data_IF_583205624038
#
_entry.id   IF_583205624038
#
_cell.length_a   1.000
_cell.length_b   1.000
_cell.length_c   1.000
_cell.angle_alpha   90.00
_cell.angle_beta   90.00
_cell.angle_gamma   90.00
#
_symmetry.space_group_name_H-M   'P 1'
#
loop_
_entity.id
_entity.type
_entity.pdbx_description
1 polymer ?
#
# COMPACT_ATOMS: atom_id res chain seq x y z
N UNK A 1 -6.16 -65.75 53.69
CA UNK A 1 -7.18 -65.55 52.81
C UNK A 1 -7.01 -64.10 52.94
N UNK A 2 -6.22 -63.31 51.81
CA UNK A 2 -5.83 -61.99 51.94
C UNK A 2 -6.90 -61.33 51.14
N UNK A 3 -7.53 -60.31 51.93
CA UNK A 3 -8.66 -59.43 51.25
C UNK A 3 -8.04 -58.12 50.69
N UNK A 4 -7.90 -58.37 49.00
CA UNK A 4 -7.76 -57.03 48.65
C UNK A 4 -8.77 -56.25 48.35
N UNK A 5 -8.40 -55.15 49.07
CA UNK A 5 -9.07 -54.02 48.77
C UNK A 5 -8.97 -53.37 47.62
N UNK A 6 -10.46 -52.82 47.19
CA UNK A 6 -10.64 -52.13 45.34
C UNK A 6 -10.32 -50.74 45.82
N UNK A 7 -9.76 -50.32 47.04
CA UNK A 7 -9.89 -48.45 47.13
C UNK A 7 -8.50 -47.67 46.59
N UNK A 8 -7.18 -48.56 45.72
CA UNK A 8 -6.20 -48.02 45.52
C UNK A 8 -5.72 -47.89 44.30
N UNK A 9 -6.82 -48.42 43.58
CA UNK A 9 -6.67 -48.30 41.75
C UNK A 9 -6.70 -47.12 41.58
N UNK A 10 -7.93 -46.49 41.76
CA UNK A 10 -8.39 -45.07 41.04
C UNK A 10 -7.41 -44.01 40.82
N UNK A 11 -6.32 -43.66 41.64
CA UNK A 11 -5.48 -42.80 41.77
C UNK A 11 -5.09 -42.70 40.55
N UNK A 12 -4.33 -43.43 40.11
CA UNK A 12 -3.21 -43.50 38.66
C UNK A 12 -2.71 -43.16 37.61
N UNK A 13 -4.55 -43.01 37.20
CA UNK A 13 -4.81 -42.60 35.81
C UNK A 13 -5.26 -41.16 35.61
N UNK A 14 -4.80 -40.03 36.55
CA UNK A 14 -5.15 -38.73 36.07
C UNK A 14 -4.01 -37.80 35.21
N UNK A 15 -2.82 -38.21 35.35
CA UNK A 15 -1.76 -37.43 34.60
C UNK A 15 -1.77 -37.36 33.22
N UNK A 16 -2.31 -38.04 32.23
CA UNK A 16 -1.97 -37.87 31.01
C UNK A 16 -2.68 -37.11 29.67
N UNK A 17 -3.61 -36.15 30.19
CA UNK A 17 -4.55 -35.38 29.68
C UNK A 17 -3.91 -33.94 29.35
N UNK A 18 -3.01 -33.60 29.62
CA UNK A 18 -2.61 -32.22 29.41
C UNK A 18 -1.26 -32.17 28.26
N UNK A 19 -1.10 -33.26 27.13
CA UNK A 19 -0.56 -32.74 25.90
C UNK A 19 -1.02 -32.27 25.21
N UNK A 20 -1.48 -31.03 26.12
CA UNK A 20 -2.24 -29.91 24.16
C UNK A 20 -0.68 -29.44 23.91
N UNK A 21 -1.07 -29.87 22.58
CA UNK A 21 0.26 -29.46 21.38
C UNK A 21 -0.19 -28.23 21.35
N UNK A 22 0.34 -26.78 21.63
CA UNK A 22 0.46 -25.98 21.39
C UNK A 22 1.64 -25.57 20.08
N UNK A 23 0.59 -25.64 19.05
CA UNK A 23 1.45 -25.69 17.51
C UNK A 23 1.84 -24.03 18.32
N UNK A 24 2.75 -23.52 17.35
CA UNK A 24 3.62 -22.33 17.38
C UNK A 24 2.33 -21.62 16.23
N UNK A 25 2.11 -20.40 16.53
CA UNK A 25 1.70 -20.32 15.69
C UNK A 25 2.79 -19.08 14.92
N UNK A 26 2.75 -19.49 13.30
CA UNK A 26 3.81 -18.83 12.52
C UNK A 26 3.22 -17.51 11.93
N UNK A 27 3.63 -16.55 11.86
CA UNK A 27 3.43 -15.05 11.72
C UNK A 27 4.07 -14.85 10.34
N UNK A 28 3.48 -14.36 9.11
CA UNK A 28 4.16 -14.46 7.76
C UNK A 28 3.79 -12.77 7.58
N UNK A 29 5.43 -12.58 7.30
CA UNK A 29 5.87 -10.74 6.70
C UNK A 29 6.06 -10.96 5.21
N UNK A 30 5.20 -9.73 4.70
CA UNK A 30 4.53 -9.72 3.26
C UNK A 30 5.68 -8.13 3.08
N UNK A 31 5.91 -7.72 2.17
CA UNK A 31 6.10 -6.32 1.34
C UNK A 31 6.01 -6.01 0.37
N UNK A 32 5.01 -4.83 0.10
CA UNK A 32 5.22 -4.97 -1.40
C UNK A 32 5.98 -5.12 -2.69
N UNK A 33 6.38 -5.56 -3.71
CA UNK A 33 7.52 -5.26 -4.85
C UNK A 33 7.39 -4.17 -5.17
N UNK A 34 9.25 -3.66 -4.90
CA UNK A 34 9.54 -2.76 -5.53
C UNK A 34 9.52 -2.03 -6.83
N UNK A 35 9.72 -1.19 -7.42
CA UNK A 35 10.07 -0.44 -8.85
C UNK A 35 11.11 -0.64 -8.66
N UNK A 36 11.61 -0.91 -9.86
CA UNK A 36 13.55 -0.72 -10.02
C UNK A 36 13.92 0.94 -9.58
N UNK A 37 14.97 0.76 -9.54
CA UNK A 37 15.45 2.58 -9.07
C UNK A 37 15.77 2.78 -10.07
N UNK A 38 15.48 4.28 -11.18
CA UNK A 38 15.86 5.17 -11.80
C UNK A 38 16.96 5.63 -11.45
N UNK A 39 18.24 5.27 -12.05
CA UNK A 39 19.06 5.85 -12.49
C UNK A 39 19.27 7.36 -12.95
N UNK A 40 18.29 7.91 -13.93
CA UNK A 40 18.40 9.06 -14.25
C UNK A 40 18.35 10.12 -13.44
N UNK A 41 19.34 11.17 -13.82
CA UNK A 41 19.84 12.31 -12.85
C UNK A 41 19.07 13.67 -13.76
N UNK A 42 17.61 13.90 -12.94
CA UNK A 42 17.25 15.26 -13.45
C UNK A 42 17.96 16.47 -13.31
N UNK A 43 18.30 17.57 -14.46
CA UNK A 43 18.53 18.86 -14.48
C UNK A 43 19.03 19.78 -13.24
N UNK A 44 19.66 20.33 -13.08
CA UNK A 44 19.77 21.11 -11.93
C UNK A 44 18.37 22.09 -11.99
N UNK A 45 18.14 22.76 -13.10
CA UNK A 45 17.28 23.18 -12.52
C UNK A 45 15.54 23.02 -13.39
N UNK A 46 15.90 21.70 -13.16
CA UNK A 46 14.43 20.74 -13.18
C UNK A 46 13.39 21.46 -12.28
N UNK A 47 12.07 21.12 -13.31
CA UNK A 47 10.92 21.57 -11.85
C UNK A 47 10.75 20.48 -10.87
N UNK A 48 10.42 21.26 -9.15
CA UNK A 48 10.50 20.22 -8.28
C UNK A 48 9.18 19.80 -8.05
N UNK A 49 8.78 18.38 -7.87
CA UNK A 49 7.85 17.83 -6.99
C UNK A 49 7.84 17.61 -5.90
N UNK A 50 7.89 17.64 -4.89
CA UNK A 50 7.20 17.46 -3.58
C UNK A 50 6.10 16.25 -3.82
N UNK A 51 6.38 14.85 -3.26
CA UNK A 51 5.64 13.84 -2.78
C UNK A 51 5.31 13.73 -1.07
N UNK A 52 4.83 14.37 -1.17
CA UNK A 52 3.57 14.59 0.59
C UNK A 52 3.70 12.66 1.29
N UNK A 53 3.83 12.36 2.50
CA UNK A 53 3.69 11.03 3.03
C UNK A 53 2.23 10.42 2.37
N UNK A 54 2.61 9.20 2.09
CA UNK A 54 0.85 8.60 1.85
C UNK A 54 0.11 8.68 3.02
N UNK A 55 -0.98 9.44 3.21
CA UNK A 55 -2.10 9.21 3.63
C UNK A 55 -3.05 7.70 3.92
N UNK A 56 -3.32 6.75 4.92
CA UNK A 56 -4.20 5.51 4.57
C UNK A 56 -4.78 5.77 5.61
N UNK A 57 -6.16 5.40 5.19
CA UNK A 57 -7.58 4.96 5.94
C UNK A 57 -7.06 4.32 7.53
N UNK A 58 -7.70 4.89 8.83
CA UNK A 58 -7.19 4.54 10.08
C UNK A 58 -7.41 2.45 9.87
N UNK A 59 -8.04 2.14 9.85
CA UNK A 59 -8.21 0.80 9.68
C UNK A 59 -6.87 -0.16 8.85
N UNK A 60 -6.33 0.66 7.90
CA UNK A 60 -5.33 -0.05 7.09
C UNK A 60 -3.68 0.45 7.68
N UNK A 61 -4.13 1.57 9.10
CA UNK A 61 -3.38 1.96 9.79
C UNK A 61 -2.46 0.62 11.16
N UNK A 62 -2.47 -0.29 10.31
CA UNK A 62 -2.52 -1.86 11.09
C UNK A 62 -1.29 -2.68 10.48
N UNK A 63 -0.39 -3.50 11.39
CA UNK A 63 0.41 -4.46 10.27
C UNK A 63 -0.08 -5.76 9.61
N UNK A 64 -1.62 -6.05 10.00
CA UNK A 64 -2.45 -6.67 9.11
C UNK A 64 -2.95 -6.67 8.10
N UNK A 65 -2.30 -7.91 7.18
CA UNK A 65 -3.76 -7.68 6.18
C UNK A 65 -4.86 -7.54 6.18
N UNK A 66 -5.81 -7.05 5.10
CA UNK A 66 -7.03 -6.81 5.34
C UNK A 66 -7.38 -7.72 4.04
N UNK A 67 -8.74 -8.55 5.03
CA UNK A 67 -9.46 -9.15 3.53
C UNK A 67 -10.52 -8.59 3.64
N UNK A 68 -11.45 -8.38 2.56
CA UNK A 68 -12.84 -8.17 2.34
C UNK A 68 -13.98 -9.09 2.02
N UNK A 69 -14.52 -9.62 3.50
CA UNK A 69 -15.54 -10.92 3.02
C UNK A 69 -16.89 -10.79 3.05
N UNK A 70 -17.20 -9.30 2.85
CA UNK A 70 -18.76 -8.95 2.31
C UNK A 70 -18.79 -7.23 2.26
N UNK A 71 -19.72 -7.19 1.56
CA UNK A 71 -20.19 -5.62 1.19
C UNK A 71 -19.75 -4.63 2.20
N UNK A 72 -19.84 -5.46 3.53
CA UNK A 72 -19.73 -4.66 4.98
C UNK A 72 -18.77 -5.10 5.63
N UNK A 73 -17.92 -6.32 5.59
CA UNK A 73 -16.85 -7.13 6.93
C UNK A 73 -15.93 -6.90 6.08
N UNK A 74 -14.38 -6.49 6.81
CA UNK A 74 -13.68 -6.15 6.80
C UNK A 74 -12.80 -7.35 7.94
N UNK A 75 -11.92 -8.25 7.54
CA UNK A 75 -11.22 -8.55 8.49
C UNK A 75 -9.73 -8.24 8.48
N UNK A 76 -9.53 -8.33 9.17
CA UNK A 76 -7.39 -8.27 9.88
C UNK A 76 -7.09 -9.45 9.78
N UNK A 77 -6.33 -9.88 9.57
CA UNK A 77 -5.46 -11.34 9.48
C UNK A 77 -4.74 -11.31 10.70
N UNK A 78 -4.61 -12.56 11.47
CA UNK A 78 -3.65 -12.50 12.17
C UNK A 78 -2.17 -13.06 12.40
N UNK A 79 -1.66 -13.77 11.42
CA UNK A 79 -1.41 -14.43 10.57
C UNK A 79 -0.29 -13.72 9.46
N UNK A 80 -0.44 -13.18 9.05
CA UNK A 80 -0.69 -12.51 7.67
C UNK A 80 -0.32 -10.83 7.90
N UNK A 81 0.82 -10.25 8.25
CA UNK A 81 1.50 -9.05 8.61
C UNK A 81 1.78 -8.13 7.14
N UNK A 82 2.02 -7.12 7.32
CA UNK A 82 2.61 -6.28 6.94
C UNK A 82 4.28 -6.12 7.49
N UNK A 83 5.50 -6.35 7.05
CA UNK A 83 6.87 -6.46 7.21
C UNK A 83 7.09 -4.41 8.02
N UNK A 84 6.10 -3.71 7.02
CA UNK A 84 6.66 -2.65 7.66
C UNK A 84 4.92 -1.72 7.56
N UNK A 85 5.25 -0.51 8.51
CA UNK A 85 4.20 0.42 8.00
C UNK A 85 3.58 0.37 6.61
N UNK A 86 2.31 0.12 6.07
CA UNK A 86 1.75 0.25 4.76
C UNK A 86 1.91 1.28 4.30
N UNK A 87 1.82 2.77 4.95
CA UNK A 87 2.13 4.22 4.67
C UNK A 87 3.62 4.62 4.18
N UNK A 88 4.20 4.00 4.35
CA UNK A 88 6.05 4.25 4.26
C UNK A 88 5.88 3.12 3.39
N UNK A 89 5.45 1.95 3.05
CA UNK A 89 5.67 0.97 1.65
C UNK A 89 5.05 1.74 0.79
N UNK A 90 3.85 2.65 0.72
CA UNK A 90 3.02 2.94 -0.47
C UNK A 90 3.87 4.44 -1.14
N UNK A 91 4.14 5.45 0.15
CA UNK A 91 5.24 6.22 -0.04
C UNK A 91 6.57 6.30 -0.69
N UNK A 92 7.27 5.43 -0.03
CA UNK A 92 8.35 5.00 -0.94
C UNK A 92 8.18 4.57 -2.41
N UNK A 93 7.36 3.88 -2.68
CA UNK A 93 6.83 2.94 -3.98
C UNK A 93 6.21 4.32 -5.47
N UNK A 94 5.26 4.82 -4.61
CA UNK A 94 5.38 6.11 -5.49
C UNK A 94 6.07 7.55 -5.36
N UNK A 95 7.19 7.27 -4.70
CA UNK A 95 8.12 8.54 -5.32
C UNK A 95 9.19 7.91 -6.43
N UNK A 96 9.46 6.10 -6.45
CA UNK A 96 10.22 6.30 -7.43
C UNK A 96 9.93 5.54 -8.57
N UNK A 97 8.42 5.41 -8.57
CA UNK A 97 7.68 5.59 -9.26
C UNK A 97 7.40 6.27 -10.16
N UNK A 98 7.27 7.78 -9.61
CA UNK A 98 7.06 9.16 -10.25
C UNK A 98 8.65 9.39 -10.50
N UNK A 99 9.68 9.05 -9.72
CA UNK A 99 10.69 9.60 -10.21
C UNK A 99 11.65 8.82 -11.72
N UNK A 100 10.79 7.63 -11.53
CA UNK A 100 11.13 6.57 -13.08
C UNK A 100 10.72 7.11 -14.03
N UNK A 101 9.46 7.68 -14.10
CA UNK A 101 8.33 8.12 -14.98
C UNK A 101 8.46 9.71 -15.12
N UNK A 102 9.00 10.57 -14.91
CA UNK A 102 9.21 11.76 -14.65
C UNK A 102 10.66 12.13 -14.65
N UNK A 103 11.25 11.61 -15.80
CA UNK A 103 13.01 11.87 -15.67
C UNK A 103 12.90 13.49 -15.87
N UNK A 104 12.44 14.11 -16.29
CA UNK A 104 12.40 15.91 -16.45
C UNK A 104 11.87 16.81 -15.12
N UNK A 105 11.82 15.68 -13.92
CA UNK A 105 11.14 16.11 -12.69
C UNK A 105 12.24 15.85 -11.48
N UNK A 106 12.50 16.60 -10.54
CA UNK A 106 13.02 16.35 -9.44
C UNK A 106 11.97 15.85 -8.28
N UNK A 107 11.82 14.82 -8.44
CA UNK A 107 10.90 14.04 -7.32
C UNK A 107 11.58 13.80 -6.00
N UNK A 108 10.99 14.35 -5.06
CA UNK A 108 11.58 14.37 -3.62
C UNK A 108 10.60 14.68 -2.36
N UNK A 109 10.25 13.94 -1.81
CA UNK A 109 9.65 14.22 -0.06
C UNK A 109 10.10 15.38 0.67
N UNK A 110 11.69 16.00 0.46
CA UNK A 110 11.66 16.69 1.52
C UNK A 110 10.87 18.39 0.64
N UNK A 111 10.21 19.08 1.87
CA UNK A 111 9.71 20.11 1.83
C UNK A 111 10.56 21.23 0.76
N UNK A 112 10.10 22.02 -0.61
CA UNK A 112 10.66 22.78 -0.94
C UNK A 112 9.64 23.52 -0.85
N UNK A 113 9.96 24.90 -0.70
CA UNK A 113 9.37 26.59 -1.07
C UNK A 113 8.92 26.60 -2.51
N UNK A 114 7.47 26.85 -2.81
CA UNK A 114 7.56 27.08 -3.86
C UNK A 114 7.09 25.94 -4.77
N UNK A 115 7.65 24.85 -4.64
CA UNK A 115 7.60 23.45 -5.40
C UNK A 115 6.26 23.22 -5.53
N UNK A 116 5.58 22.54 -6.97
CA UNK A 116 4.88 21.52 -7.03
C UNK A 116 4.57 20.45 -6.03
N UNK A 117 3.45 19.92 -5.65
CA UNK A 117 3.34 19.09 -4.24
C UNK A 117 1.82 18.11 -4.81
N UNK A 118 2.47 17.15 -4.28
CA UNK A 118 1.63 16.11 -4.55
C UNK A 118 1.20 15.22 -3.09
N UNK A 119 -0.47 15.34 -2.67
CA UNK A 119 -1.00 14.62 -1.63
C UNK A 119 -1.77 13.35 -2.43
N UNK A 120 -1.58 12.31 -1.38
CA UNK A 120 -2.24 11.09 -1.96
C UNK A 120 -3.06 10.41 -0.61
N UNK A 121 -4.19 10.10 -0.80
CA UNK A 121 -4.82 9.55 0.25
C UNK A 121 -5.52 8.27 0.27
N UNK A 122 -5.11 6.37 0.42
CA UNK A 122 -5.89 6.17 0.46
C UNK A 122 -6.78 6.20 0.88
N UNK A 123 -7.91 5.08 0.95
CA UNK A 123 -8.95 4.62 1.41
C UNK A 123 -9.27 2.93 1.59
N UNK A 124 -9.17 2.28 0.10
CA UNK A 124 -9.26 1.35 0.20
C UNK A 124 -7.85 0.52 -0.04
N UNK A 125 -6.99 -0.45 0.18
CA UNK A 125 -6.33 -1.13 -0.19
C UNK A 125 -6.19 -2.54 0.57
N UNK A 126 -6.67 -3.29 0.15
CA UNK A 126 -7.29 -4.90 0.20
C UNK A 126 -7.92 -6.18 -0.90
N UNK A 127 -7.65 -7.19 -0.17
CA UNK A 127 -8.23 -7.82 -0.74
C UNK A 127 -9.57 -8.43 -0.48
N UNK A 128 -10.61 -8.77 -0.99
CA UNK A 128 -11.18 -9.96 -1.04
C UNK A 128 -11.46 -11.31 -1.51
N UNK A 129 -12.45 -12.06 -0.56
CA UNK A 129 -12.53 -13.11 -0.90
C UNK A 129 -12.99 -14.27 -1.94
N UNK A 130 -13.63 -13.37 -2.82
CA UNK A 130 -13.52 -13.38 -4.40
C UNK A 130 -11.70 -13.75 -5.63
N UNK A 131 -11.13 -13.42 -4.53
CA UNK A 131 -10.05 -13.55 -5.13
C UNK A 131 -9.51 -11.81 -6.41
N UNK A 132 -10.16 -10.65 -5.95
CA UNK A 132 -9.84 -9.33 -6.03
C UNK A 132 -9.25 -8.54 -5.14
N UNK A 133 -8.69 -7.88 -5.80
CA UNK A 133 -7.82 -6.52 -5.08
C UNK A 133 -8.59 -5.49 -5.08
N UNK A 134 -8.63 -4.39 -4.11
CA UNK A 134 -9.22 -3.43 -4.50
C UNK A 134 -8.35 -2.08 -3.96
N UNK A 135 -8.47 -1.32 -4.79
CA UNK A 135 -7.47 0.16 -4.58
C UNK A 135 -7.91 1.16 -4.87
N UNK A 136 -8.50 2.47 -3.75
CA UNK A 136 -9.60 3.26 -3.89
C UNK A 136 -8.67 4.82 -2.80
N UNK A 137 -9.02 5.61 -3.48
CA UNK A 137 -8.68 7.16 -2.48
C UNK A 137 -9.22 8.29 -3.38
N UNK A 138 -7.86 9.76 -3.36
CA UNK A 138 -7.66 10.57 -4.12
C UNK A 138 -6.66 11.22 -3.80
N UNK A 139 -6.16 12.18 -4.91
CA UNK A 139 -4.90 12.79 -4.92
C UNK A 139 -5.22 14.16 -4.74
N UNK A 140 -4.38 15.27 -4.69
CA UNK A 140 -4.47 16.47 -4.85
C UNK A 140 -3.18 16.52 -5.21
N UNK A 141 -3.04 17.63 -6.38
CA UNK A 141 -1.86 17.95 -6.87
C UNK A 141 -2.16 20.06 -6.71
N UNK A 142 -1.26 20.14 -5.98
CA UNK A 142 -1.10 21.92 -5.80
C UNK A 142 0.36 22.18 -6.72
N UNK A 143 -0.25 23.54 -7.63
CA UNK A 143 0.65 24.13 -8.84
C UNK A 143 1.74 24.85 -7.98
N UNK A 144 3.01 25.15 -8.30
CA UNK A 144 4.29 25.52 -8.09
C UNK A 144 3.94 27.50 -8.28
N UNK A 145 4.40 28.04 -6.90
CA UNK A 145 3.96 29.30 -6.71
C UNK A 145 3.99 30.03 -8.19
N UNK A 146 3.30 30.24 -8.94
CA UNK A 146 3.01 31.40 -9.18
C UNK A 146 2.96 30.75 -11.23
N UNK A 147 2.51 28.84 -11.16
CA UNK A 147 2.31 28.53 -11.74
C UNK A 147 0.86 28.11 -11.80
N UNK A 148 0.23 27.56 -13.03
CA UNK A 148 -1.14 26.64 -13.35
C UNK A 148 -0.31 25.59 -13.37
N UNK A 149 -1.46 24.07 -12.71
CA UNK A 149 -1.16 23.21 -13.35
C UNK A 149 -2.27 22.50 -14.72
N UNK A 150 -2.13 21.34 -15.00
CA UNK A 150 -2.52 20.68 -16.03
C UNK A 150 -4.18 21.88 -16.87
N UNK A 151 -4.05 21.80 -17.83
CA UNK A 151 -5.59 22.57 -18.39
C UNK A 151 -5.54 23.75 -18.32
N UNK A 152 -4.55 25.16 -17.70
CA UNK A 152 -4.79 25.96 -17.23
C UNK A 152 -4.88 26.58 -15.65
N UNK A 153 -5.18 25.58 -14.68
CA UNK A 153 -5.70 25.93 -13.60
C UNK A 153 -4.75 26.21 -13.07
N UNK A 154 -5.36 26.89 -12.22
CA UNK A 154 -4.71 28.12 -11.00
C UNK A 154 -4.76 27.63 -9.55
N UNK A 155 -5.50 26.70 -9.29
CA UNK A 155 -5.89 26.33 -7.84
C UNK A 155 -5.61 24.77 -8.02
N UNK A 156 -5.77 23.81 -7.01
CA UNK A 156 -5.68 22.86 -6.23
C UNK A 156 -6.65 21.84 -7.42
N UNK A 157 -5.99 20.90 -7.54
CA UNK A 157 -7.12 19.70 -8.61
C UNK A 157 -6.74 18.52 -8.04
N UNK A 158 -8.40 18.26 -7.39
CA UNK A 158 -8.24 16.91 -6.58
C UNK A 158 -8.92 15.93 -8.16
N UNK A 159 -8.26 14.29 -8.09
CA UNK A 159 -9.34 13.35 -8.62
C UNK A 159 -9.04 12.40 -7.44
N UNK A 160 -10.11 11.43 -7.46
CA UNK A 160 -10.66 10.15 -6.90
C UNK A 160 -10.08 9.65 -8.13
N UNK A 161 -9.61 8.44 -7.41
CA UNK A 161 -9.31 6.89 -7.94
C UNK A 161 -10.14 5.71 -7.85
N UNK A 162 -10.35 4.37 -8.72
CA UNK A 162 -10.80 3.32 -8.04
C UNK A 162 -10.40 2.25 -9.05
N UNK A 163 -9.40 1.60 -8.35
CA UNK A 163 -8.70 0.18 -9.55
C UNK A 163 -9.22 -0.84 -8.63
N UNK A 164 -9.21 -1.67 -9.67
CA UNK A 164 -9.55 -3.35 -9.29
C UNK A 164 -8.98 -4.26 -10.52
N UNK A 165 -8.49 -5.28 -9.78
CA UNK A 165 -7.91 -6.53 -10.51
C UNK A 165 -7.99 -8.12 -10.05
N UNK A 166 -8.45 -8.92 -10.78
CA UNK A 166 -8.22 -10.43 -10.60
C UNK A 166 -6.70 -10.55 -9.65
N UNK A 167 -5.90 -11.42 -8.83
CA UNK A 167 -5.37 -12.35 -8.25
C UNK A 167 -5.14 -13.15 -9.78
N UNK A 168 -3.60 -12.96 -9.61
CA UNK A 168 -3.37 -13.79 -10.69
C UNK A 168 -3.46 -15.61 -9.84
N UNK A 169 -3.10 -15.92 -8.95
CA UNK A 169 -3.38 -16.85 -7.88
C UNK A 169 -3.58 -16.64 -6.51
N UNK A 170 -4.33 -17.41 -6.00
CA UNK A 170 -4.93 -17.83 -4.30
C UNK A 170 -3.43 -17.62 -3.59
N UNK A 171 -4.15 -17.18 -2.64
CA UNK A 171 -3.15 -16.83 -1.36
C UNK A 171 -2.84 -15.58 -1.59
N UNK A 172 -2.23 -15.16 -0.01
CA UNK A 172 -1.55 -14.14 0.17
C UNK A 172 -0.01 -13.51 -0.70
N UNK A 173 0.75 -14.02 -0.92
CA UNK A 173 1.20 -13.52 -2.10
C UNK A 173 1.29 -13.09 -2.93
N UNK A 174 0.02 -13.85 -3.67
CA UNK A 174 -0.46 -13.18 -5.27
C UNK A 174 -1.48 -12.29 -4.84
N UNK A 175 -2.23 -11.95 -3.99
CA UNK A 175 -3.13 -10.52 -3.04
C UNK A 175 -1.99 -9.64 -3.11
N UNK A 176 -0.39 -9.65 -2.70
CA UNK A 176 0.23 -8.75 -2.53
C UNK A 176 1.09 -8.42 -3.74
N UNK A 177 1.29 -9.27 -4.53
CA UNK A 177 1.57 -8.79 -6.12
C UNK A 177 0.63 -7.89 -6.86
N UNK A 178 -0.44 -8.28 -6.26
CA UNK A 178 -1.32 -7.74 -7.10
C UNK A 178 -1.95 -6.43 -6.79
N UNK A 179 -1.92 -6.20 -5.29
CA UNK A 179 -1.61 -4.88 -4.62
C UNK A 179 -0.57 -4.06 -5.11
N UNK A 180 0.28 -4.64 -4.66
CA UNK A 180 1.66 -3.50 -5.38
C UNK A 180 1.51 -3.38 -6.90
N UNK A 181 1.17 -4.16 -7.80
CA UNK A 181 0.94 -4.08 -9.74
C UNK A 181 0.07 -2.22 -9.47
N UNK A 182 -1.42 -3.02 -8.70
CA UNK A 182 -2.10 -1.45 -8.67
C UNK A 182 -1.99 -0.49 -8.23
N UNK A 183 -1.02 -0.33 -7.02
CA UNK A 183 -0.26 0.75 -6.60
C UNK A 183 0.91 1.48 -7.43
N UNK A 184 1.20 0.56 -8.40
CA UNK A 184 2.13 1.51 -9.38
C UNK A 184 1.65 1.75 -10.47
N UNK A 185 0.68 1.11 -11.08
CA UNK A 185 -0.15 1.70 -12.02
C UNK A 185 -0.22 3.05 -11.99
N UNK A 186 -1.57 2.99 -10.07
CA UNK A 186 -2.20 4.48 -10.18
C UNK A 186 -0.44 5.73 -10.11
N UNK A 187 0.49 5.14 -9.90
CA UNK A 187 1.51 6.26 -10.04
C UNK A 187 1.77 6.31 -11.29
N UNK A 188 1.89 5.57 -12.51
CA UNK A 188 2.04 5.80 -13.83
C UNK A 188 1.20 6.60 -13.95
N UNK A 189 -0.50 6.68 -13.77
CA UNK A 189 -2.00 7.46 -14.12
C UNK A 189 -1.26 8.90 -13.56
N UNK A 190 -1.03 8.80 -12.55
CA UNK A 190 -0.42 10.30 -12.14
C UNK A 190 0.61 11.02 -12.96
N UNK A 191 1.28 10.29 -12.77
CA UNK A 191 2.90 10.78 -13.80
C UNK A 191 2.38 10.84 -15.34
N UNK A 192 1.36 10.33 -15.96
CA UNK A 192 0.56 10.68 -17.23
C UNK A 192 0.02 12.33 -17.16
N UNK A 193 -0.85 12.30 -16.27
CA UNK A 193 -1.20 13.76 -16.18
C UNK A 193 -0.26 14.80 -16.23
N UNK A 194 0.51 14.49 -15.28
CA UNK A 194 1.55 15.56 -14.99
C UNK A 194 2.55 15.80 -16.36
N UNK A 195 3.05 14.82 -16.90
CA UNK A 195 3.06 14.53 -18.89
C UNK A 195 2.53 15.58 -19.46
N UNK A 196 1.56 15.19 -19.41
CA UNK A 196 0.62 16.21 -20.54
C UNK A 196 0.26 17.73 -20.27
N UNK A 197 0.39 17.87 -19.10
CA UNK A 197 1.16 19.44 -19.00
C UNK A 197 2.18 20.42 -19.32
N UNK A 198 3.29 19.37 -19.31
CA UNK A 198 4.47 19.41 -19.89
C UNK A 198 4.52 19.84 -21.31
N UNK A 199 4.14 18.73 -22.07
CA UNK A 199 3.50 19.20 -23.15
C UNK A 199 2.53 19.91 -23.91
N UNK A 200 1.92 20.85 -23.01
CA UNK A 200 0.64 21.70 -23.53
C UNK A 200 1.63 22.92 -23.34
N UNK A 201 2.45 23.14 -22.33
CA UNK A 201 3.16 24.46 -22.12
C UNK A 201 4.00 25.02 -23.02
N UNK A 202 4.84 23.80 -23.56
CA UNK A 202 5.94 24.18 -24.76
C UNK A 202 5.30 24.25 -26.16
N UNK A 203 4.26 23.72 -26.00
CA UNK A 203 3.64 23.91 -27.59
C UNK A 203 3.15 25.50 -27.79
N UNK A 204 2.78 26.32 -26.20
CA UNK A 204 2.35 27.60 -25.86
C UNK A 204 3.22 28.67 -25.71
N UNK A 205 4.84 28.83 -26.37
CA UNK A 205 6.06 29.28 -26.60
C UNK A 205 6.46 29.21 -28.30
#
# INVERSE_FOLDING_TARGET
MIKFQPKQVALLMLPGLLAGCSSAVTINYFQLPQPAISTSSPAVDAPVLVVEPVMVASYLNSNALILQTSEVQLVKTQQQQWAEALDQQLSRILQRTLASELPAYRVTERPVAGAQRLLVQVEQFHGTEQGTVLLSGRFSLMPAQGKTLPGGQSGIVQQQFQLQMPQADDGYPALVAALGELWQRQGKDIAQLLKADTAKIKAAE
#
